data_IF_949849813259
#
_entry.id   IF_949849813259
#
_cell.length_a   1.000
_cell.length_b   1.000
_cell.length_c   1.000
_cell.angle_alpha   90.00
_cell.angle_beta   90.00
_cell.angle_gamma   90.00
#
_symmetry.space_group_name_H-M   'P 1'
#
loop_
_entity.id
_entity.type
_entity.pdbx_description
1 polymer ?
#
# COMPACT_ATOMS: atom_id res chain seq x y z
N UNK A 1 -43.88 -5.33 10.67
CA UNK A 1 -43.21 -4.19 11.06
C UNK A 1 -42.65 -3.46 9.63
N UNK A 2 -43.08 -2.45 9.09
CA UNK A 2 -42.41 -1.43 8.09
C UNK A 2 -40.62 -1.31 8.24
N UNK A 3 -39.80 -1.19 7.78
CA UNK A 3 -38.67 -1.19 7.54
C UNK A 3 -38.88 0.78 7.22
N UNK A 4 -37.88 1.50 8.07
CA UNK A 4 -37.92 2.97 7.60
C UNK A 4 -37.04 3.11 6.13
N UNK A 5 -38.41 3.57 5.52
CA UNK A 5 -37.93 4.14 4.42
C UNK A 5 -36.90 5.15 4.34
N UNK A 6 -35.57 5.00 4.37
CA UNK A 6 -34.58 6.13 4.58
C UNK A 6 -34.88 7.29 2.95
N UNK A 7 -35.09 7.86 3.31
CA UNK A 7 -35.27 8.79 2.52
C UNK A 7 -33.78 9.76 2.03
N UNK A 8 -33.08 9.57 1.03
CA UNK A 8 -32.51 10.01 0.66
C UNK A 8 -32.61 11.66 0.85
N UNK A 9 -31.34 11.58 1.96
CA UNK A 9 -30.77 13.52 2.53
C UNK A 9 -31.04 14.03 1.39
N UNK A 10 -31.40 15.52 1.27
CA UNK A 10 -31.19 15.93 -0.12
C UNK A 10 -29.47 16.46 0.01
N UNK A 11 -28.78 16.17 -0.36
CA UNK A 11 -27.58 16.02 -0.71
C UNK A 11 -26.90 17.40 -0.30
N UNK A 12 -26.07 17.39 1.10
CA UNK A 12 -25.36 18.86 1.05
C UNK A 12 -24.54 19.40 0.07
N UNK A 13 -25.42 20.52 -0.59
CA UNK A 13 -24.71 20.64 -1.76
C UNK A 13 -22.73 20.87 -1.84
N UNK A 14 -22.01 21.36 -1.12
CA UNK A 14 -20.78 20.72 -1.40
C UNK A 14 -20.14 19.61 -1.49
N UNK A 15 -20.89 18.63 -0.86
CA UNK A 15 -20.05 17.13 -0.58
C UNK A 15 -20.96 16.73 -2.35
N UNK A 16 -21.57 17.46 -2.83
CA UNK A 16 -22.19 16.66 -4.08
C UNK A 16 -20.92 17.23 -4.95
N UNK A 17 -20.22 17.96 -5.24
CA UNK A 17 -19.29 19.30 -6.05
C UNK A 17 -18.23 18.22 -5.54
N UNK A 18 -17.68 17.58 -3.99
CA UNK A 18 -16.77 16.85 -4.51
C UNK A 18 -16.95 14.95 -4.61
N UNK A 19 -17.77 14.52 -4.47
CA UNK A 19 -17.68 13.51 -5.64
C UNK A 19 -18.08 13.70 -6.64
N UNK A 20 -19.00 14.41 -7.08
CA UNK A 20 -18.94 15.04 -8.55
C UNK A 20 -17.19 15.49 -9.51
N UNK A 21 -15.92 16.01 -8.50
CA UNK A 21 -15.02 16.47 -8.63
C UNK A 21 -14.12 15.03 -9.08
N UNK A 22 -14.51 13.58 -8.21
CA UNK A 22 -13.50 12.47 -7.81
C UNK A 22 -14.41 11.57 -9.06
N UNK A 23 -15.74 11.46 -9.11
CA UNK A 23 -16.27 10.82 -10.35
C UNK A 23 -15.32 11.47 -11.94
N UNK A 24 -15.15 12.23 -11.86
CA UNK A 24 -14.58 12.79 -13.27
C UNK A 24 -12.64 12.87 -12.86
N UNK A 25 -11.84 11.78 -12.04
CA UNK A 25 -11.18 11.85 -12.16
C UNK A 25 -9.68 12.81 -11.42
N UNK A 26 -10.57 13.83 -10.96
CA UNK A 26 -10.14 15.00 -10.49
C UNK A 26 -9.68 15.10 -9.19
N UNK A 27 -8.79 15.73 -8.63
CA UNK A 27 -8.48 16.03 -7.34
C UNK A 27 -8.48 17.59 -6.60
N UNK A 28 -9.26 17.99 -5.47
CA UNK A 28 -9.26 18.81 -4.85
C UNK A 28 -8.30 19.05 -3.75
N UNK A 29 -7.45 20.16 -3.79
CA UNK A 29 -6.66 20.34 -2.90
C UNK A 29 -6.82 21.47 -2.04
N UNK A 30 -6.73 22.15 -0.99
CA UNK A 30 -6.33 23.57 0.19
C UNK A 30 -5.00 23.40 0.02
N UNK A 31 -4.79 25.21 -0.97
CA UNK A 31 -3.71 25.68 -0.28
C UNK A 31 -3.56 26.86 -0.35
N UNK A 32 -3.05 27.86 0.83
CA UNK A 32 -2.69 28.90 0.96
C UNK A 32 -4.83 30.02 0.46
N UNK A 33 -5.31 29.80 1.60
CA UNK A 33 -6.75 29.51 1.06
C UNK A 33 -7.32 29.55 -0.38
N UNK A 34 -6.47 29.19 -1.43
CA UNK A 34 -7.08 28.54 -2.43
C UNK A 34 -7.25 27.30 -2.50
N UNK A 35 -8.55 27.10 -3.37
CA UNK A 35 -9.03 26.07 -4.05
C UNK A 35 -8.09 25.33 -5.24
N UNK A 36 -7.53 24.77 -5.41
CA UNK A 36 -6.86 23.52 -6.44
C UNK A 36 -7.72 22.49 -6.95
N UNK A 37 -7.40 22.68 -8.55
CA UNK A 37 -8.06 21.43 -8.90
C UNK A 37 -6.80 21.04 -9.75
N UNK A 38 -6.46 19.25 -9.83
CA UNK A 38 -5.99 18.71 -10.67
C UNK A 38 -6.20 17.37 -11.16
N UNK A 39 -5.84 17.52 -12.77
CA UNK A 39 -5.86 18.51 -13.42
C UNK A 39 -6.73 19.35 -13.81
N UNK A 40 -6.00 20.73 -14.09
CA UNK A 40 -6.45 21.56 -13.92
C UNK A 40 -7.20 22.11 -15.44
N UNK A 41 -6.82 21.53 -16.31
CA UNK A 41 -7.28 22.09 -17.79
C UNK A 41 -8.59 20.56 -18.29
N UNK A 42 -8.96 20.28 -17.54
CA UNK A 42 -9.95 18.99 -17.44
C UNK A 42 -11.21 19.46 -16.43
N UNK A 43 -11.41 20.80 -16.87
CA UNK A 43 -12.32 21.43 -15.24
C UNK A 43 -13.19 21.53 -16.27
N UNK A 44 -14.65 20.95 -16.32
CA UNK A 44 -15.86 21.81 -16.93
C UNK A 44 -15.97 23.02 -16.71
N UNK A 45 -17.00 23.94 -17.81
CA UNK A 45 -17.29 25.41 -16.95
C UNK A 45 -18.50 25.54 -16.16
N UNK A 46 -19.65 24.03 -16.17
CA UNK A 46 -20.49 24.14 -15.13
C UNK A 46 -19.99 23.69 -13.73
N UNK A 47 -18.73 22.97 -13.54
CA UNK A 47 -17.92 22.66 -12.73
C UNK A 47 -17.30 23.83 -12.10
N UNK A 48 -16.98 24.60 -13.12
CA UNK A 48 -15.82 25.26 -12.43
C UNK A 48 -16.87 26.69 -12.08
N UNK A 49 -17.72 26.73 -11.92
CA UNK A 49 -18.70 27.79 -11.50
C UNK A 49 -19.42 27.17 -10.27
N UNK A 50 -19.48 26.22 -10.55
CA UNK A 50 -20.01 25.41 -8.68
C UNK A 50 -19.16 24.93 -8.26
N UNK A 51 -18.09 25.57 -7.94
CA UNK A 51 -16.45 25.23 -7.14
C UNK A 51 -16.21 26.81 -6.48
N UNK A 52 -16.23 27.82 -7.39
CA UNK A 52 -16.41 29.37 -7.36
C UNK A 52 -17.33 29.48 -6.16
N UNK A 53 -19.02 28.99 -6.72
CA UNK A 53 -20.24 29.43 -5.55
C UNK A 53 -20.04 28.54 -4.60
N UNK A 54 -19.09 27.40 -4.06
CA UNK A 54 -18.49 26.91 -2.71
C UNK A 54 -17.47 26.91 -1.95
N UNK A 55 -16.51 27.73 -3.24
CA UNK A 55 -15.33 27.89 -2.32
C UNK A 55 -15.08 28.09 -0.77
N UNK A 56 -15.63 29.19 -0.22
CA UNK A 56 -15.61 29.05 0.83
C UNK A 56 -16.29 27.34 1.90
N UNK A 57 -16.80 26.93 2.00
CA UNK A 57 -17.53 25.68 2.29
C UNK A 57 -16.42 24.52 1.81
N UNK A 58 -15.63 23.98 0.62
CA UNK A 58 -15.00 23.33 0.48
C UNK A 58 -13.74 23.54 1.10
N UNK A 59 -13.01 24.81 1.08
CA UNK A 59 -11.76 24.72 1.86
C UNK A 59 -11.96 24.28 3.47
N UNK A 60 -12.99 24.54 4.04
CA UNK A 60 -13.12 24.29 5.60
C UNK A 60 -13.08 22.88 5.28
N UNK A 61 -13.80 22.08 4.57
CA UNK A 61 -13.83 20.70 4.49
C UNK A 61 -12.38 19.87 4.10
N UNK A 62 -12.14 20.74 3.20
CA UNK A 62 -10.76 19.76 2.52
C UNK A 62 -9.88 20.16 3.51
N UNK A 63 -9.31 21.34 4.47
CA UNK A 63 -8.42 21.44 5.91
C UNK A 63 -8.93 20.68 6.31
N UNK A 64 -9.98 20.64 7.00
CA UNK A 64 -10.71 19.28 8.49
C UNK A 64 -9.84 18.15 7.54
N UNK A 65 -10.00 17.53 6.89
CA UNK A 65 -9.77 16.63 5.92
C UNK A 65 -7.99 16.16 5.89
N UNK A 66 -7.15 17.41 5.50
CA UNK A 66 -5.68 17.18 5.37
C UNK A 66 -5.28 17.04 7.10
N UNK A 67 -5.81 17.63 7.99
CA UNK A 67 -5.96 17.74 9.70
C UNK A 67 -5.85 16.74 9.92
N UNK A 68 -6.83 15.80 9.40
CA UNK A 68 -6.52 14.31 9.69
C UNK A 68 -6.21 13.70 9.29
N UNK A 69 -5.52 13.51 7.86
CA UNK A 69 -5.04 12.95 7.30
C UNK A 69 -3.22 13.05 7.79
N UNK A 70 -2.62 14.66 7.87
CA UNK A 70 -1.65 14.50 8.61
C UNK A 70 -1.89 13.75 10.21
N UNK A 71 -2.59 14.00 11.00
CA UNK A 71 -2.26 13.17 12.02
C UNK A 71 -2.38 11.66 12.00
N UNK A 72 -3.13 11.05 11.26
CA UNK A 72 -2.51 9.69 10.83
C UNK A 72 -1.49 9.19 10.08
N UNK A 73 -1.05 9.91 9.39
CA UNK A 73 0.07 10.33 8.61
C UNK A 73 1.82 10.17 9.81
N UNK A 74 1.51 10.94 10.76
CA UNK A 74 2.34 11.15 11.43
C UNK A 74 2.87 10.34 12.63
N UNK A 75 1.61 9.88 13.21
CA UNK A 75 0.95 7.93 13.81
C UNK A 75 1.78 6.98 13.65
N UNK A 76 1.41 7.15 12.13
CA UNK A 76 1.76 6.11 11.43
C UNK A 76 3.36 5.91 11.50
N UNK A 77 4.14 7.00 11.36
CA UNK A 77 5.64 7.43 11.35
C UNK A 77 5.84 7.46 9.40
N UNK A 78 4.73 8.07 9.25
CA UNK A 78 4.87 8.61 7.32
C UNK A 78 4.57 10.03 7.21
N UNK A 79 4.74 10.61 6.17
CA UNK A 79 4.56 11.79 5.27
C UNK A 79 3.02 11.64 5.20
N UNK A 80 2.34 13.16 5.57
CA UNK A 80 1.37 13.16 4.96
C UNK A 80 1.46 13.05 3.21
N UNK A 81 2.14 13.50 2.68
CA UNK A 81 2.13 13.25 0.98
C UNK A 81 2.29 12.23 0.81
N UNK A 82 3.53 10.82 1.55
CA UNK A 82 2.65 9.33 1.64
C UNK A 82 1.40 9.14 1.33
N UNK A 83 1.01 9.41 2.51
CA UNK A 83 -0.64 8.90 2.79
C UNK A 83 -1.31 9.03 1.72
N UNK A 84 -1.66 10.57 1.08
CA UNK A 84 -2.06 11.21 0.64
C UNK A 84 -2.34 10.49 -0.88
N UNK A 85 -0.69 10.48 -0.96
CA UNK A 85 -0.93 9.80 -2.22
C UNK A 85 -1.32 8.34 -2.54
N UNK A 86 -1.18 7.62 -1.74
CA UNK A 86 -2.16 6.14 -1.16
C UNK A 86 -3.65 6.22 -1.25
N UNK A 87 -4.29 7.15 -0.96
CA UNK A 87 -5.76 7.79 -0.99
C UNK A 87 -6.38 8.19 -2.81
N UNK A 88 -7.12 7.06 -3.40
CA UNK A 88 -7.47 7.51 -4.36
C UNK A 88 -8.14 8.75 -4.01
N UNK A 89 -8.52 9.80 -5.43
CA UNK A 89 -9.64 10.88 -5.04
C UNK A 89 -10.85 10.35 -4.60
N UNK A 90 -11.52 9.54 -4.93
CA UNK A 90 -12.47 9.14 -3.76
C UNK A 90 -13.02 8.59 -2.59
N UNK A 91 -11.57 8.00 -2.35
CA UNK A 91 -11.14 8.47 -0.68
C UNK A 91 -10.82 9.50 -0.33
N UNK A 92 -9.98 10.27 -0.77
CA UNK A 92 -10.40 11.79 -0.22
C UNK A 92 -11.75 12.47 -0.59
N UNK A 93 -12.26 12.23 -1.29
CA UNK A 93 -13.39 12.91 -0.77
C UNK A 93 -14.41 12.29 0.00
N UNK A 94 -14.38 10.60 0.21
CA UNK A 94 -15.08 10.43 1.37
C UNK A 94 -14.58 10.78 3.14
N UNK A 95 -13.18 10.78 2.84
CA UNK A 95 -12.45 11.44 3.94
C UNK A 95 -12.71 12.64 4.56
N UNK A 96 -12.71 13.77 3.19
CA UNK A 96 -13.62 14.96 3.57
C UNK A 96 -15.01 15.27 3.89
N UNK A 97 -15.83 14.24 3.25
CA UNK A 97 -17.37 14.23 3.84
C UNK A 97 -17.65 13.89 5.28
N UNK A 98 -16.14 12.85 5.83
CA UNK A 98 -16.31 12.73 7.56
C UNK A 98 -16.75 10.69 6.91
N UNK A 99 -17.15 10.57 6.25
CA UNK A 99 -16.92 8.56 5.95
C UNK A 99 -15.80 7.85 6.16
N UNK A 100 -14.82 8.31 5.89
CA UNK A 100 -13.77 7.54 6.38
C UNK A 100 -13.66 8.37 7.65
N UNK A 101 -13.60 7.51 8.92
CA UNK A 101 -13.60 7.98 10.20
C UNK A 101 -12.00 7.79 10.57
N UNK A 102 -11.78 8.60 11.60
CA UNK A 102 -10.16 8.24 12.57
C UNK A 102 -9.47 7.50 12.22
N UNK A 103 -10.21 5.49 12.73
CA UNK A 103 -9.94 4.80 13.33
C UNK A 103 -9.64 3.73 11.71
N UNK A 104 -10.28 4.14 10.61
CA UNK A 104 -10.31 3.70 9.48
C UNK A 104 -9.06 4.57 8.66
N UNK A 105 -9.02 5.43 9.05
CA UNK A 105 -7.61 6.12 8.51
C UNK A 105 -6.66 5.69 8.74
N UNK A 106 -6.30 5.53 10.76
CA UNK A 106 -4.96 5.00 11.31
C UNK A 106 -4.56 3.90 10.98
N UNK A 107 -6.29 2.65 10.14
CA UNK A 107 -5.77 1.60 9.53
C UNK A 107 -5.13 1.47 8.49
N UNK A 108 -5.48 2.59 7.62
CA UNK A 108 -5.02 2.73 6.84
C UNK A 108 -4.03 3.51 6.21
N UNK A 109 -3.23 4.02 7.43
CA UNK A 109 -2.02 4.59 7.37
C UNK A 109 -1.08 3.16 7.74
N UNK A 110 -1.53 2.48 8.77
CA UNK A 110 -0.85 1.66 9.30
C UNK A 110 -0.35 0.57 8.28
N UNK A 111 -1.45 0.33 7.78
CA UNK A 111 -1.48 -0.67 6.14
C UNK A 111 -0.33 -0.08 5.07
N UNK A 112 -0.31 1.09 4.85
CA UNK A 112 0.38 2.18 3.90
C UNK A 112 1.87 2.08 4.23
N UNK A 113 2.50 1.79 5.57
CA UNK A 113 3.48 2.01 6.08
C UNK A 113 4.23 0.44 5.87
N UNK A 114 3.18 -0.58 6.21
CA UNK A 114 3.63 -2.15 6.43
C UNK A 114 4.09 -2.25 4.79
N UNK A 115 2.83 -2.25 3.81
CA UNK A 115 3.21 -2.31 2.47
C UNK A 115 4.30 -1.43 1.88
N UNK A 116 5.07 -0.14 2.60
CA UNK A 116 6.41 0.41 1.77
C UNK A 116 7.26 -0.11 2.33
N UNK A 117 7.32 -0.50 4.04
CA UNK A 117 8.32 -1.63 4.14
C UNK A 117 8.51 -2.61 3.64
N UNK A 118 7.56 -3.91 3.23
CA UNK A 118 7.73 -5.19 2.56
C UNK A 118 8.13 -4.55 1.02
N UNK A 119 7.81 -3.67 0.47
CA UNK A 119 8.68 -2.62 -0.95
C UNK A 119 10.11 -2.39 -0.83
N UNK A 120 10.59 -2.02 0.51
CA UNK A 120 11.61 -2.01 0.49
C UNK A 120 12.72 -3.16 0.94
N UNK A 121 12.09 -4.15 1.19
CA UNK A 121 12.62 -5.55 1.65
C UNK A 121 12.84 -5.33 2.69
N UNK A 122 11.92 -4.75 3.78
CA UNK A 122 11.88 -5.16 5.71
C UNK A 122 10.88 -5.41 6.06
N UNK A 123 11.31 -6.25 7.06
CA UNK A 123 10.07 -7.13 7.70
C UNK A 123 9.46 -6.00 8.73
N UNK A 124 7.52 -5.78 8.31
CA UNK A 124 7.23 -4.84 9.04
C UNK A 124 6.67 -5.60 10.32
N UNK A 125 6.69 -4.25 11.49
CA UNK A 125 6.64 -4.80 12.67
C UNK A 125 6.12 -6.07 13.17
N UNK A 126 4.69 -6.39 12.96
CA UNK A 126 3.76 -7.51 12.61
C UNK A 126 3.76 -8.56 12.15
N UNK A 127 5.06 -8.97 11.02
CA UNK A 127 5.20 -9.59 10.48
C UNK A 127 6.46 -10.55 11.64
N UNK A 128 5.40 -11.95 12.46
CA UNK A 128 6.08 -12.54 13.37
C UNK A 128 6.80 -13.87 13.04
N UNK A 129 5.52 -14.19 12.37
CA UNK A 129 5.37 -15.89 11.64
C UNK A 129 5.82 -16.25 10.69
N UNK A 130 6.74 -17.54 10.28
CA UNK A 130 7.69 -18.17 9.40
C UNK A 130 6.60 -18.76 8.78
N UNK A 131 6.69 -18.85 7.14
CA UNK A 131 5.60 -19.58 6.26
C UNK A 131 6.21 -19.73 5.19
N UNK A 132 5.81 -21.03 4.25
CA UNK A 132 7.14 -21.11 3.25
C UNK A 132 5.93 -21.31 1.84
N UNK A 133 5.98 -20.20 1.66
CA UNK A 133 4.95 -19.79 0.17
C UNK A 133 5.41 -21.04 -0.66
N UNK A 134 4.95 -21.31 -1.68
CA UNK A 134 5.00 -22.41 -2.98
C UNK A 134 5.81 -21.64 -3.92
N UNK A 135 5.54 -20.45 -4.05
CA UNK A 135 6.23 -19.26 -5.02
C UNK A 135 7.01 -18.48 -4.61
N UNK A 136 7.54 -18.16 -2.88
CA UNK A 136 8.80 -17.37 -2.80
C UNK A 136 9.38 -18.13 -1.78
N UNK A 137 8.91 -19.23 -1.10
CA UNK A 137 9.87 -20.23 -0.17
C UNK A 137 9.35 -19.49 1.15
N UNK A 138 10.40 -19.57 2.27
CA UNK A 138 10.29 -19.03 3.59
C UNK A 138 10.26 -17.35 3.54
N UNK A 139 8.93 -17.29 4.66
CA UNK A 139 8.53 -15.59 4.39
C UNK A 139 8.22 -15.20 5.86
N UNK A 140 8.10 -14.06 6.04
CA UNK A 140 8.00 -13.81 7.57
C UNK A 140 6.32 -13.39 7.24
N UNK A 141 5.12 -13.49 7.57
CA UNK A 141 3.74 -13.43 7.76
C UNK A 141 3.10 -12.82 9.08
N UNK A 142 2.54 -11.28 8.78
CA UNK A 142 1.56 -11.65 10.23
C UNK A 142 0.70 -12.83 11.14
N UNK A 143 0.99 -12.59 12.09
CA UNK A 143 -0.09 -13.93 12.86
C UNK A 143 -1.49 -14.03 12.25
N UNK A 144 -2.45 -13.13 11.87
CA UNK A 144 -3.56 -12.80 11.38
C UNK A 144 -3.72 -13.84 9.68
N UNK A 145 -2.54 -14.09 9.20
CA UNK A 145 -2.43 -14.64 7.78
C UNK A 145 -2.99 -16.06 8.09
N UNK A 146 -3.84 -15.96 6.52
CA UNK A 146 -4.84 -17.40 6.83
C UNK A 146 -4.02 -18.86 5.88
N UNK A 147 -3.26 -19.17 7.13
CA UNK A 147 -2.12 -19.66 6.58
C UNK A 147 -2.68 -21.45 5.42
N UNK A 148 -3.94 -21.62 5.94
CA UNK A 148 -4.69 -22.97 5.26
C UNK A 148 -5.35 -22.32 4.28
N UNK A 149 -5.39 -21.26 3.91
CA UNK A 149 -6.34 -21.04 2.85
C UNK A 149 -5.47 -20.16 2.07
N UNK A 150 -4.78 -19.26 1.86
CA UNK A 150 -3.48 -18.53 0.87
C UNK A 150 -2.49 -19.00 0.12
N UNK A 151 -3.43 -18.96 -0.99
CA UNK A 151 -2.18 -19.23 -1.98
C UNK A 151 -1.73 -18.49 -2.13
N UNK A 152 -0.94 -17.22 -1.47
CA UNK A 152 0.44 -16.15 -1.77
C UNK A 152 0.36 -15.57 -1.06
N UNK A 153 1.70 -15.46 -0.56
CA UNK A 153 2.42 -14.43 0.32
C UNK A 153 2.11 -13.46 0.27
N UNK A 154 2.13 -12.28 1.22
CA UNK A 154 2.32 -10.36 1.38
C UNK A 154 3.66 -10.07 0.13
N UNK A 155 4.40 -11.24 0.09
CA UNK A 155 5.98 -10.68 -0.30
C UNK A 155 5.63 -10.89 -2.21
N UNK A 156 4.97 -11.75 -2.36
CA UNK A 156 4.75 -12.26 -3.90
C UNK A 156 4.77 -11.33 -4.75
N UNK A 157 4.34 -10.08 -4.51
CA UNK A 157 3.92 -8.56 -4.90
C UNK A 157 5.48 -8.26 -5.00
N UNK A 158 6.47 -8.31 -4.37
CA UNK A 158 7.90 -8.11 -4.01
C UNK A 158 8.34 -9.17 -5.10
N UNK A 159 8.15 -9.96 -4.85
CA UNK A 159 8.61 -11.75 -6.02
C UNK A 159 8.67 -10.74 -7.66
N UNK A 160 7.40 -10.73 -7.88
CA UNK A 160 6.68 -10.24 -8.96
C UNK A 160 7.60 -8.95 -9.92
N UNK A 161 7.56 -7.75 -8.80
CA UNK A 161 8.37 -6.64 -8.78
C UNK A 161 9.92 -6.44 -9.13
N UNK A 162 10.34 -7.91 -8.87
CA UNK A 162 11.85 -7.88 -8.25
C UNK A 162 12.39 -7.46 -7.36
N UNK A 163 11.97 -7.29 -6.07
CA UNK A 163 12.06 -6.69 -4.90
C UNK A 163 12.60 -7.53 -4.20
N UNK A 164 13.71 -7.06 -2.81
CA UNK A 164 14.21 -8.07 -1.91
C UNK A 164 12.78 -8.61 -1.49
N UNK A 165 13.53 -9.13 -0.48
CA UNK A 165 12.93 -10.58 -0.04
C UNK A 165 13.31 -11.06 1.41
N UNK A 166 12.45 -10.36 2.66
CA UNK A 166 13.74 -10.71 4.00
C UNK A 166 14.01 -12.54 3.92
N UNK A 167 14.62 -12.88 4.35
CA UNK A 167 14.17 -14.38 4.59
C UNK A 167 14.22 -14.20 5.97
N UNK A 168 13.04 -15.17 7.09
CA UNK A 168 13.49 -15.50 8.05
C UNK A 168 14.39 -16.76 8.44
N UNK A 169 14.64 -17.74 7.98
CA UNK A 169 15.86 -18.32 8.27
C UNK A 169 16.38 -18.75 6.85
N UNK A 170 18.26 -18.78 7.03
CA UNK A 170 19.34 -18.91 6.44
C UNK A 170 18.91 -19.94 5.05
N UNK A 171 18.46 -19.51 3.50
CA UNK A 171 18.43 -19.96 2.66
C UNK A 171 19.84 -20.53 2.26
N UNK A 172 19.95 -21.73 1.19
CA UNK A 172 21.41 -22.41 0.77
C UNK A 172 20.84 -21.95 -1.34
N UNK A 173 22.29 -21.44 -1.32
CA UNK A 173 22.52 -20.68 -3.06
C UNK A 173 22.24 -22.49 -3.67
N UNK A 174 22.16 -23.33 -3.13
CA UNK A 174 21.93 -24.89 -3.93
C UNK A 174 20.71 -24.87 -4.05
N UNK A 175 19.54 -24.91 -3.31
CA UNK A 175 18.24 -24.60 -3.07
C UNK A 175 17.80 -23.25 -4.12
N UNK A 176 18.74 -22.16 -5.09
CA UNK A 176 18.65 -21.53 -5.22
C UNK A 176 18.62 -21.40 -6.95
N UNK A 177 17.17 -21.53 -7.43
CA UNK A 177 17.22 -21.22 -8.98
C UNK A 177 18.28 -20.23 -9.73
N UNK A 178 18.99 -19.42 -9.18
CA UNK A 178 19.60 -18.20 -9.85
C UNK A 178 21.36 -19.07 -9.87
N UNK A 179 21.34 -20.04 -8.77
CA UNK A 179 22.85 -20.57 -8.70
C UNK A 179 23.32 -21.51 -10.26
N UNK A 180 24.30 -21.37 -10.27
CA UNK A 180 25.17 -21.48 -11.62
C UNK A 180 26.26 -23.19 -10.26
N UNK A 181 25.61 -24.07 -10.83
CA UNK A 181 26.89 -25.16 -9.91
C UNK A 181 27.56 -25.23 -10.73
N UNK A 182 27.89 -25.18 -11.93
CA UNK A 182 29.46 -24.89 -12.52
C UNK A 182 30.56 -24.33 -12.12
N UNK A 183 29.91 -22.80 -12.47
CA UNK A 183 30.69 -21.53 -11.95
C UNK A 183 30.86 -21.40 -10.13
N UNK A 184 29.76 -22.10 -9.48
CA UNK A 184 29.86 -21.39 -7.92
C UNK A 184 29.63 -20.27 -7.89
N UNK A 185 28.27 -19.57 -8.62
CA UNK A 185 28.22 -17.92 -8.55
C UNK A 185 26.48 -17.97 -8.90
N UNK A 186 26.33 -16.53 -8.39
CA UNK A 186 24.75 -16.18 -8.43
C UNK A 186 24.38 -15.55 -9.75
N UNK A 187 23.88 -15.98 -10.65
CA UNK A 187 23.05 -15.08 -12.07
C UNK A 187 23.46 -13.79 -11.93
N UNK A 188 23.00 -13.27 -10.45
CA UNK A 188 22.56 -11.76 -10.89
C UNK A 188 23.49 -11.12 -9.97
N UNK A 189 24.73 -11.24 -9.96
CA UNK A 189 25.80 -10.80 -9.18
C UNK A 189 25.68 -10.19 -8.17
N UNK A 190 24.96 -10.70 -7.17
CA UNK A 190 23.78 -10.38 -6.10
C UNK A 190 24.91 -9.74 -4.85
N UNK A 191 25.23 -8.57 -4.37
CA UNK A 191 26.18 -8.33 -3.21
C UNK A 191 26.88 -9.75 -2.36
N UNK A 192 28.10 -9.97 -2.91
CA UNK A 192 28.77 -10.52 -2.18
C UNK A 192 28.79 -10.86 -0.74
N UNK A 193 28.02 -11.27 -0.05
CA UNK A 193 28.70 -11.74 1.56
C UNK A 193 29.78 -12.57 0.92
N UNK A 194 31.01 -13.16 2.04
CA UNK A 194 32.40 -13.70 0.96
C UNK A 194 31.66 -15.12 0.80
N UNK A 195 32.39 -15.59 0.25
CA UNK A 195 31.96 -16.95 -0.73
C UNK A 195 31.87 -18.59 0.24
N UNK A 196 31.10 -18.47 0.66
CA UNK A 196 30.89 -19.58 2.17
C UNK A 196 29.91 -20.59 0.94
N UNK A 197 30.46 -22.04 0.89
CA UNK A 197 30.03 -23.25 0.64
C UNK A 197 28.38 -23.33 -0.21
N UNK A 198 27.89 -23.82 -1.24
CA UNK A 198 26.54 -23.28 -1.31
C UNK A 198 25.42 -23.83 -0.75
N UNK A 199 25.97 -24.96 -0.09
CA UNK A 199 24.87 -25.47 1.09
C UNK A 199 24.57 -24.84 2.62
N UNK A 200 25.56 -24.01 2.83
CA UNK A 200 25.92 -23.05 3.62
C UNK A 200 24.34 -21.86 3.88
N UNK A 201 23.60 -22.36 5.15
CA UNK A 201 22.53 -20.81 5.16
C UNK A 201 22.70 -19.51 4.87
N UNK A 202 22.21 -18.50 4.31
CA UNK A 202 22.53 -17.32 4.19
C UNK A 202 21.46 -16.32 4.11
N UNK A 203 21.39 -15.24 4.44
CA UNK A 203 20.34 -13.94 4.39
C UNK A 203 20.00 -13.76 3.22
N UNK A 204 19.99 -14.65 2.02
CA UNK A 204 19.94 -13.94 0.65
C UNK A 204 17.97 -13.22 0.29
N UNK A 205 17.99 -12.13 -0.09
CA UNK A 205 17.15 -11.16 -0.05
C UNK A 205 16.47 -11.41 -1.62
N UNK A 206 17.38 -12.14 -1.92
CA UNK A 206 17.20 -12.14 -4.04
C UNK A 206 16.79 -14.20 -4.20
N UNK A 207 17.33 -14.45 -3.42
CA UNK A 207 16.74 -15.96 -3.62
C UNK A 207 15.33 -16.80 -3.94
N UNK A 208 15.74 -17.59 -4.67
CA UNK A 208 14.55 -18.53 -5.72
C UNK A 208 14.34 -19.89 -5.10
N UNK A 209 13.20 -20.50 -5.03
CA UNK A 209 13.14 -21.62 -5.36
C UNK A 209 13.35 -21.65 -6.34
N UNK A 210 14.15 -23.20 -6.61
CA UNK A 210 13.90 -24.09 -7.56
C UNK A 210 12.82 -24.53 -7.44
N UNK A 211 12.36 -24.25 -8.74
CA UNK A 211 11.14 -24.79 -9.67
C UNK A 211 10.89 -26.43 -9.37
N UNK A 212 11.54 -27.36 -9.07
CA UNK A 212 11.66 -28.85 -9.11
C UNK A 212 10.96 -29.01 -7.63
N UNK A 213 10.04 -29.67 -7.97
CA UNK A 213 9.00 -30.51 -7.01
C UNK A 213 9.30 -31.92 -6.78
N UNK A 214 10.70 -31.58 -6.14
CA UNK A 214 11.41 -32.66 -5.51
C UNK A 214 11.69 -32.17 -3.88
N UNK A 215 10.67 -32.32 -3.38
CA UNK A 215 10.98 -32.24 -1.99
C UNK A 215 12.26 -33.35 -1.64
N UNK A 216 13.35 -32.85 -0.96
CA UNK A 216 14.01 -33.67 -0.46
C UNK A 216 14.01 -34.66 0.03
N UNK A 217 14.39 -36.02 -0.59
CA UNK A 217 13.74 -37.55 -0.20
C UNK A 217 14.64 -37.87 1.33
#
# INVERSE_FOLDING_TARGET
MPSPSHQPSKSDPPLAVLRQVARLGLRLEAADGQLLVRPADRVPPSLAGALRARKPALLRLLEAAEARLRAAALEAGLTPQVLRRALSAEDLAELAEGRIGDEQLRAFALLTRERLEREAGRVPPRYELVWTCPRCGPVWVPETWPLEVARNCPWCANRLAGRPIPRPQGVTCASCRRFEAETGRCAIEAPREPHGHPDLPRGCAWWLPATDGRAPA
#
